data_IF_826784615687
#
_entry.id   IF_826784615687
#
_cell.length_a   1.000
_cell.length_b   1.000
_cell.length_c   1.000
_cell.angle_alpha   90.00
_cell.angle_beta   90.00
_cell.angle_gamma   90.00
#
_symmetry.space_group_name_H-M   'P 1'
#
loop_
_entity.id
_entity.type
_entity.pdbx_description
1 polymer ?
#
# COMPACT_ATOMS: atom_id res chain seq x y z
N UNK A 1 -15.00 5.09 11.67
CA UNK A 1 -14.42 5.32 10.37
C UNK A 1 -12.82 4.30 10.44
N UNK A 2 -11.31 5.17 11.51
CA UNK A 2 -10.70 5.14 11.70
C UNK A 2 -10.32 3.10 11.72
N UNK A 3 -10.67 2.29 12.81
CA UNK A 3 -10.39 1.18 12.37
C UNK A 3 -9.99 0.18 11.15
N UNK A 4 -11.40 0.42 10.06
CA UNK A 4 -11.94 -0.06 8.72
C UNK A 4 -10.15 0.43 7.62
N UNK A 5 -10.03 1.66 8.07
CA UNK A 5 -8.92 2.10 7.09
C UNK A 5 -7.54 1.49 7.49
N UNK A 6 -6.90 1.20 8.72
CA UNK A 6 -6.00 0.63 9.13
C UNK A 6 -5.57 -1.07 8.99
N UNK A 7 -7.17 -1.61 9.01
CA UNK A 7 -7.60 -2.90 8.43
C UNK A 7 -7.08 -3.15 7.20
N UNK A 8 -7.56 -2.40 6.29
CA UNK A 8 -7.62 -1.99 4.99
C UNK A 8 -6.17 -1.76 4.23
N UNK A 9 -5.30 -1.22 5.50
CA UNK A 9 -3.80 -0.89 4.73
C UNK A 9 -3.32 -2.29 5.05
N UNK A 10 -3.45 -2.85 6.63
CA UNK A 10 -2.65 -4.19 6.48
C UNK A 10 -3.04 -5.40 5.49
N UNK A 11 -4.12 -5.26 5.56
CA UNK A 11 -4.68 -6.44 4.63
C UNK A 11 -4.21 -6.18 3.06
N UNK A 12 -4.61 -5.01 2.57
CA UNK A 12 -3.83 -4.73 1.21
C UNK A 12 -2.22 -4.81 0.74
N UNK A 13 -1.56 -4.17 1.72
CA UNK A 13 0.05 -4.05 1.71
C UNK A 13 0.74 -5.61 1.78
N UNK A 14 -0.23 -6.87 3.09
CA UNK A 14 0.08 -8.29 3.28
C UNK A 14 -0.27 -8.93 1.53
N UNK A 15 -1.08 -8.66 0.89
CA UNK A 15 -1.13 -9.13 0.01
C UNK A 15 -0.37 -8.69 -1.13
N UNK A 16 0.01 -7.74 -1.34
CA UNK A 16 0.92 -6.97 -2.20
C UNK A 16 2.61 -7.26 -1.93
N UNK A 17 2.15 -7.93 -1.22
CA UNK A 17 4.00 -8.46 -0.58
C UNK A 17 3.74 -9.82 -0.63
N UNK A 18 2.90 -11.01 -0.80
CA UNK A 18 2.64 -11.98 -0.88
C UNK A 18 3.08 -12.08 -3.12
N UNK A 19 2.81 -10.68 -3.84
CA UNK A 19 2.38 -10.72 -4.85
C UNK A 19 3.85 -10.35 -5.25
N UNK A 20 4.91 -9.97 -4.43
CA UNK A 20 6.03 -9.88 -4.90
C UNK A 20 5.87 -8.00 -5.14
N UNK A 21 5.42 -7.41 -5.31
CA UNK A 21 5.15 -6.27 -5.48
C UNK A 21 5.93 -4.98 -4.88
N UNK A 22 6.83 -5.76 -3.58
CA UNK A 22 7.76 -5.01 -3.40
C UNK A 22 9.04 -5.39 -2.88
N UNK A 23 9.54 -6.47 -3.85
CA UNK A 23 10.59 -6.91 -4.03
C UNK A 23 11.91 -5.97 -4.59
N UNK A 24 11.33 -4.77 -5.22
CA UNK A 24 12.51 -4.05 -6.12
C UNK A 24 12.78 -2.54 -5.09
N UNK A 25 11.94 -2.94 -3.39
CA UNK A 25 12.58 -1.62 -2.32
C UNK A 25 13.49 -2.15 -1.75
N UNK A 26 14.58 -1.81 -1.14
CA UNK A 26 15.80 -2.37 -0.38
C UNK A 26 15.84 -3.17 0.74
N UNK A 27 16.29 -4.11 1.45
CA UNK A 27 15.88 -5.10 2.40
C UNK A 27 15.60 -3.83 3.50
N UNK A 28 16.22 -2.88 4.00
CA UNK A 28 16.06 -1.67 4.89
C UNK A 28 14.54 -1.44 5.05
N UNK A 29 13.88 -1.22 3.79
CA UNK A 29 12.63 -0.96 3.79
C UNK A 29 11.72 -1.88 3.84
N UNK A 30 11.69 -3.21 3.40
CA UNK A 30 11.20 -4.30 3.58
C UNK A 30 11.25 -4.71 4.75
N UNK A 31 12.12 -4.73 6.19
CA UNK A 31 12.66 -5.13 7.22
C UNK A 31 11.46 -4.15 7.64
N UNK A 32 11.49 -2.15 7.92
CA UNK A 32 10.65 -1.84 7.99
C UNK A 32 9.43 -1.45 7.79
N UNK A 33 8.76 -2.21 6.68
CA UNK A 33 7.31 -2.45 6.51
C UNK A 33 7.05 -3.85 7.24
N UNK A 34 7.54 -4.64 6.93
CA UNK A 34 7.20 -5.51 8.29
C UNK A 34 7.48 -5.36 9.56
N UNK A 35 7.59 -4.50 9.85
CA UNK A 35 7.88 -3.99 11.58
C UNK A 35 6.33 -2.91 11.54
N UNK A 36 6.02 -2.46 10.46
CA UNK A 36 4.96 -2.02 10.64
C UNK A 36 3.63 -2.46 10.58
N UNK A 37 3.81 -3.61 9.63
CA UNK A 37 2.77 -4.57 9.85
C UNK A 37 2.37 -5.19 10.95
N UNK A 38 3.51 -5.59 11.63
CA UNK A 38 3.56 -6.34 13.29
C UNK A 38 3.08 -5.47 14.10
N UNK A 39 3.18 -4.37 14.27
CA UNK A 39 2.95 -3.29 15.09
C UNK A 39 1.02 -2.83 15.08
N UNK A 40 0.77 -2.98 13.83
CA UNK A 40 -0.45 -2.43 13.26
C UNK A 40 -1.26 -3.69 13.53
N UNK A 41 -0.46 -5.29 13.19
CA UNK A 41 -1.44 -6.17 13.43
C UNK A 41 -1.96 -6.42 15.01
N UNK A 42 -0.75 -6.44 15.54
CA UNK A 42 -0.79 -7.03 16.91
C UNK A 42 -1.72 -6.02 17.89
N UNK A 43 -2.32 -4.57 17.51
CA UNK A 43 -2.78 -3.51 18.28
C UNK A 43 -2.68 -3.41 19.31
N UNK A 44 -1.35 -3.67 19.98
CA UNK A 44 -1.16 -3.36 21.74
C UNK A 44 -1.12 -1.80 21.55
N UNK A 45 -1.81 -1.23 22.23
CA UNK A 45 -2.01 0.27 22.80
C UNK A 45 -0.75 0.85 22.80
N UNK A 46 -0.39 1.48 21.42
CA UNK A 46 0.69 2.46 21.36
C UNK A 46 0.50 3.74 20.79
N UNK A 47 0.69 5.06 21.53
CA UNK A 47 0.10 6.24 21.36
C UNK A 47 0.22 6.63 19.81
N UNK A 48 1.13 5.65 19.23
CA UNK A 48 2.22 6.32 18.08
C UNK A 48 1.67 5.47 16.77
N UNK A 49 0.26 4.50 17.02
CA UNK A 49 0.06 3.35 15.82
C UNK A 49 -0.48 4.87 14.39
N UNK A 50 -0.62 5.94 14.79
CA UNK A 50 -0.69 7.30 13.25
C UNK A 50 0.55 7.05 12.64
N UNK A 51 1.79 7.13 13.36
CA UNK A 51 2.91 7.43 12.31
C UNK A 51 3.19 6.19 11.63
N UNK A 52 2.88 5.08 12.64
CA UNK A 52 2.99 3.79 11.71
C UNK A 52 2.23 3.52 10.91
N UNK A 53 0.80 3.98 10.65
CA UNK A 53 0.32 3.91 9.45
C UNK A 53 0.54 4.50 8.82
N UNK A 54 0.64 5.90 8.55
CA UNK A 54 1.42 6.54 7.98
C UNK A 54 2.75 6.22 7.26
N UNK A 55 3.91 5.27 7.54
CA UNK A 55 4.73 4.94 7.01
C UNK A 55 4.45 3.93 6.74
N UNK A 56 3.43 2.91 7.18
CA UNK A 56 3.42 2.26 5.85
C UNK A 56 2.14 2.29 5.30
N UNK A 57 1.76 2.81 4.61
CA UNK A 57 0.79 3.92 3.53
C UNK A 57 2.13 4.58 2.55
N UNK A 58 2.99 5.00 3.08
CA UNK A 58 4.32 5.26 2.08
C UNK A 58 4.58 4.12 1.45
N UNK A 59 5.02 2.87 2.07
CA UNK A 59 5.54 2.28 1.57
C UNK A 59 4.80 1.57 0.66
N UNK A 60 3.37 1.21 1.04
CA UNK A 60 2.05 0.78 0.10
C UNK A 60 2.00 1.91 -1.09
N UNK A 61 2.88 2.91 -1.32
CA UNK A 61 2.66 3.85 -2.49
C UNK A 61 4.06 3.49 -3.54
N UNK A 62 5.06 2.97 -2.75
CA UNK A 62 6.11 2.66 -3.87
C UNK A 62 5.66 0.84 -4.48
N UNK A 63 4.49 0.21 -3.96
CA UNK A 63 4.48 -1.17 -4.71
C UNK A 63 4.03 -1.02 -6.11
N UNK A 64 4.80 -2.17 -6.94
CA UNK A 64 5.29 -2.10 -8.00
C UNK A 64 3.87 -2.60 -8.33
N UNK A 65 2.63 -2.08 -8.71
CA UNK A 65 1.26 -2.96 -9.51
C UNK A 65 1.17 -3.81 -10.78
N UNK A 66 2.51 -3.24 -11.14
CA UNK A 66 2.32 -4.18 -12.28
C UNK A 66 3.07 -5.62 -12.61
N UNK A 67 3.40 -6.01 -11.62
CA UNK A 67 4.14 -7.40 -11.73
C UNK A 67 3.12 -8.43 -12.25
N UNK A 68 3.92 -9.61 -12.71
CA UNK A 68 2.57 -10.57 -12.96
C UNK A 68 1.74 -11.27 -12.45
N UNK A 69 2.53 -11.07 -10.99
CA UNK A 69 1.65 -11.69 -9.83
C UNK A 69 0.58 -11.09 -9.30
N UNK A 70 0.62 -9.78 -9.51
CA UNK A 70 -0.42 -8.52 -9.17
C UNK A 70 -1.70 -9.34 -9.80
N UNK A 71 -2.83 -9.54 -8.98
CA UNK A 71 -4.30 -9.84 -9.20
C UNK A 71 -5.35 -8.78 -9.57
N UNK A 72 -6.49 -8.44 -9.90
CA UNK A 72 -7.47 -7.47 -10.22
C UNK A 72 -8.41 -7.14 -9.00
N UNK A 73 -8.10 -8.15 -8.02
CA UNK A 73 -8.43 -7.70 -6.96
C UNK A 73 -7.65 -7.05 -5.64
N UNK A 74 -6.20 -7.21 -5.77
CA UNK A 74 -5.34 -6.66 -5.06
C UNK A 74 -5.30 -5.46 -5.69
N UNK A 75 -5.58 -4.93 -6.78
CA UNK A 75 -5.65 -3.57 -7.13
C UNK A 75 -6.56 -3.70 -6.65
N UNK A 76 -7.94 -3.71 -6.63
CA UNK A 76 -9.18 -2.82 -6.25
C UNK A 76 -8.85 -2.56 -4.72
N UNK A 77 -7.71 -3.54 -4.39
CA UNK A 77 -8.02 -3.25 -2.32
C UNK A 77 -7.26 -1.80 -2.42
N UNK A 78 -6.28 -2.22 -3.28
CA UNK A 78 -4.99 -1.12 -3.43
C UNK A 78 -5.61 0.45 -3.85
N UNK A 79 -6.41 0.79 -4.38
CA UNK A 79 -7.61 1.92 -5.21
C UNK A 79 -8.87 1.70 -3.94
N UNK A 80 -8.97 1.50 -3.01
CA UNK A 80 -10.15 1.64 -2.28
C UNK A 80 -9.31 1.83 -1.24
N UNK A 81 -8.00 1.24 -0.92
CA UNK A 81 -7.12 1.90 0.26
C UNK A 81 -6.49 3.27 0.22
N UNK A 82 -5.95 3.70 -0.74
CA UNK A 82 -5.55 4.64 -1.45
C UNK A 82 -6.74 6.07 -1.17
N UNK A 83 -7.93 5.46 -2.12
CA UNK A 83 -9.19 6.67 -1.89
C UNK A 83 -9.59 6.70 -0.58
N UNK A 84 -8.76 5.87 0.01
CA UNK A 84 -9.69 5.99 1.90
C UNK A 84 -8.61 7.20 2.84
N UNK A 85 -7.84 6.66 2.02
CA UNK A 85 -6.71 8.27 2.90
C UNK A 85 -6.63 8.76 1.92
N UNK A 86 -7.76 9.68 1.25
CA UNK A 86 -7.45 10.91 -0.08
C UNK A 86 -6.53 10.96 -0.78
N UNK A 87 -5.33 9.57 -0.82
CA UNK A 87 -4.34 10.12 -2.20
C UNK A 87 -4.97 9.58 -3.51
N UNK A 88 -5.20 10.52 -4.30
CA UNK A 88 -5.71 10.42 -5.74
C UNK A 88 -4.99 9.44 -6.68
N UNK A 89 -5.80 8.26 -6.76
CA UNK A 89 -4.79 7.31 -7.51
C UNK A 89 -4.36 7.79 -9.06
N UNK A 90 -4.69 9.19 -9.37
CA UNK A 90 -4.41 9.80 -10.89
C UNK A 90 -2.98 9.93 -10.88
N UNK A 91 -2.06 9.96 -9.47
CA UNK A 91 -0.56 10.15 -9.42
C UNK A 91 -0.21 9.17 -10.10
N UNK A 92 -0.76 8.29 -9.99
CA UNK A 92 0.01 7.14 -10.61
C UNK A 92 -0.48 6.08 -11.90
N UNK A 93 -1.53 7.07 -12.41
CA UNK A 93 -1.97 6.46 -13.70
C UNK A 93 -2.13 7.58 -15.08
N UNK A 94 -0.59 8.60 -14.50
CA UNK A 94 -0.35 9.83 -15.15
C UNK A 94 0.51 10.39 -16.20
N UNK A 95 1.12 8.84 -16.32
CA UNK A 95 2.07 8.79 -18.14
C UNK A 95 1.70 7.40 -18.82
N UNK A 96 0.32 7.44 -19.19
CA UNK A 96 0.18 6.28 -20.47
C UNK A 96 -1.04 6.76 -21.33
N UNK A 97 -1.81 7.53 -20.58
CA UNK A 97 -3.19 8.00 -22.08
C UNK A 97 -3.09 9.40 -22.69
N UNK A 98 -2.52 9.91 -23.09
CA UNK A 98 -2.96 11.23 -23.89
C UNK A 98 -1.35 11.02 -24.73
N UNK A 99 -1.42 10.49 -26.36
CA UNK A 99 -0.75 10.67 -26.95
C UNK A 99 -1.33 9.79 -28.46
N UNK A 100 -2.14 9.67 -28.71
CA UNK A 100 -2.72 9.06 -30.15
C UNK A 100 -3.81 9.72 -30.92
N UNK A 101 -4.16 11.18 -30.95
CA UNK A 101 -4.81 11.55 -31.57
C UNK A 101 -4.80 13.16 -32.47
N UNK A 102 -3.70 12.53 -33.68
CA UNK A 102 -3.44 13.90 -34.54
C UNK A 102 -3.05 13.22 -35.48
#
# INVERSE_FOLDING_TARGET
MKKRSCTLLVNATGQLLQQHAFDHLSDEKLSRMNSCLHKLGNQQLHDDLRNVEYELLNYCKEANLYVDTTTPHSLQQWFALMSSYGELPMSVMGTHLQEEAE
#
